data_IF_789300329186
#
_entry.id   IF_789300329186
#
_cell.length_a   1.000
_cell.length_b   1.000
_cell.length_c   1.000
_cell.angle_alpha   90.00
_cell.angle_beta   90.00
_cell.angle_gamma   90.00
#
_symmetry.space_group_name_H-M   'P 1'
#
loop_
_entity.id
_entity.type
_entity.pdbx_description
1 polymer ?
#
# COMPACT_ATOMS: atom_id res chain seq x y z
N UNK A 1 -70.80 -13.33 51.59
CA UNK A 1 -69.55 -12.50 50.84
C UNK A 1 -68.48 -13.61 51.18
N UNK A 2 -68.30 -14.32 49.34
CA UNK A 2 -67.45 -15.35 49.19
C UNK A 2 -66.08 -14.57 48.63
N UNK A 3 -65.13 -14.02 49.16
CA UNK A 3 -63.69 -13.83 49.07
C UNK A 3 -63.06 -14.18 47.55
N UNK A 4 -62.77 -13.75 46.82
CA UNK A 4 -62.51 -13.96 45.47
C UNK A 4 -60.89 -14.07 45.60
N UNK A 5 -60.20 -14.86 45.85
CA UNK A 5 -58.33 -15.00 45.73
C UNK A 5 -57.74 -14.58 45.00
N UNK A 6 -56.52 -13.74 45.41
CA UNK A 6 -55.58 -12.73 44.93
C UNK A 6 -54.98 -13.67 44.34
N UNK A 7 -54.55 -14.86 43.55
CA UNK A 7 -53.88 -15.99 43.11
C UNK A 7 -54.57 -15.86 41.43
N UNK A 8 -55.09 -15.07 41.13
CA UNK A 8 -55.39 -15.88 39.51
C UNK A 8 -54.58 -14.65 38.73
N UNK A 9 -53.95 -13.44 39.35
CA UNK A 9 -53.36 -12.71 38.80
C UNK A 9 -51.79 -13.15 38.15
N UNK A 10 -51.33 -13.85 38.95
CA UNK A 10 -50.16 -14.35 38.55
C UNK A 10 -49.62 -15.70 37.85
N UNK A 11 -50.83 -16.52 37.63
CA UNK A 11 -50.74 -17.19 36.29
C UNK A 11 -50.84 -16.76 35.36
N UNK A 12 -51.75 -15.49 34.57
CA UNK A 12 -51.52 -15.20 33.45
C UNK A 12 -50.23 -14.58 33.23
N UNK A 13 -49.19 -14.00 34.17
CA UNK A 13 -48.06 -13.00 33.51
C UNK A 13 -46.79 -14.57 33.07
N UNK A 14 -47.26 -15.73 33.52
CA UNK A 14 -46.35 -16.84 33.83
C UNK A 14 -46.60 -17.33 31.40
N UNK A 15 -47.48 -17.43 31.34
CA UNK A 15 -47.69 -17.44 30.14
C UNK A 15 -47.26 -16.65 28.90
N UNK A 16 -47.37 -15.19 29.25
CA UNK A 16 -47.05 -14.52 28.53
C UNK A 16 -45.19 -14.28 27.80
N UNK A 17 -44.68 -15.19 29.23
CA UNK A 17 -43.00 -15.19 28.73
C UNK A 17 -42.94 -16.58 27.61
N UNK A 18 -43.62 -17.15 27.53
CA UNK A 18 -43.44 -18.30 26.56
C UNK A 18 -43.44 -17.78 24.72
N UNK A 19 -44.49 -16.51 24.48
CA UNK A 19 -44.70 -16.08 23.07
C UNK A 19 -43.90 -15.10 22.93
N UNK A 20 -42.39 -15.28 23.39
CA UNK A 20 -41.43 -14.27 22.63
C UNK A 20 -40.61 -15.29 22.44
N UNK A 21 -40.74 -16.40 21.46
CA UNK A 21 -40.42 -16.95 20.52
C UNK A 21 -41.27 -16.67 19.10
N UNK A 22 -40.81 -14.95 18.78
CA UNK A 22 -40.98 -14.13 17.48
C UNK A 22 -39.86 -13.66 17.07
N UNK A 23 -38.83 -13.95 17.04
CA UNK A 23 -37.46 -14.15 16.18
C UNK A 23 -38.07 -14.64 14.86
N UNK A 24 -38.36 -14.71 13.78
CA UNK A 24 -38.39 -14.14 12.71
C UNK A 24 -37.32 -15.24 12.13
N UNK A 25 -37.72 -16.22 11.99
CA UNK A 25 -36.45 -17.43 11.30
C UNK A 25 -36.51 -17.08 10.00
N UNK A 26 -35.19 -16.67 9.45
CA UNK A 26 -34.41 -16.47 8.25
C UNK A 26 -35.74 -15.80 7.09
N UNK A 27 -35.25 -14.22 7.25
CA UNK A 27 -35.45 -13.66 5.60
C UNK A 27 -34.28 -14.49 4.66
N UNK A 28 -34.96 -15.75 3.91
CA UNK A 28 -33.78 -16.19 2.97
C UNK A 28 -33.25 -15.14 2.05
N UNK A 29 -31.78 -15.36 3.23
CA UNK A 29 -30.61 -14.59 2.62
C UNK A 29 -30.49 -14.67 0.76
N UNK A 30 -31.30 -13.79 0.18
CA UNK A 30 -31.35 -13.96 -1.13
C UNK A 30 -29.94 -13.54 -1.79
N UNK A 31 -29.18 -15.17 -1.94
CA UNK A 31 -28.19 -14.93 -2.60
C UNK A 31 -27.66 -14.27 -3.41
N UNK A 32 -28.71 -14.12 -4.15
CA UNK A 32 -28.20 -13.13 -5.14
C UNK A 32 -28.23 -11.65 -5.35
N UNK A 33 -28.61 -11.32 -4.06
CA UNK A 33 -28.59 -9.95 -3.57
C UNK A 33 -26.89 -10.04 -2.96
N UNK A 34 -26.72 -10.87 -2.04
CA UNK A 34 -25.25 -11.31 -1.20
C UNK A 34 -24.67 -11.33 -2.30
N UNK A 35 -24.71 -12.70 -3.23
CA UNK A 35 -23.75 -13.12 -4.43
C UNK A 35 -23.49 -11.65 -5.47
N UNK A 36 -24.12 -10.76 -5.85
CA UNK A 36 -23.80 -9.45 -6.37
C UNK A 36 -23.70 -8.37 -5.60
N UNK A 37 -23.49 -8.21 -4.23
CA UNK A 37 -22.85 -7.25 -3.43
C UNK A 37 -21.01 -8.09 -3.75
N UNK A 38 -21.17 -9.81 -3.47
CA UNK A 38 -19.81 -10.00 -3.67
C UNK A 38 -19.20 -10.32 -4.75
N UNK A 39 -19.79 -10.46 -5.93
CA UNK A 39 -19.38 -10.04 -7.47
C UNK A 39 -18.60 -8.65 -7.69
N UNK A 40 -20.06 -7.57 -7.11
CA UNK A 40 -19.06 -6.24 -7.08
C UNK A 40 -18.11 -5.81 -6.32
N UNK A 41 -18.04 -6.65 -4.87
CA UNK A 41 -17.00 -5.91 -4.13
C UNK A 41 -16.03 -7.25 -4.29
N UNK A 42 -15.90 -8.17 -5.59
CA UNK A 42 -14.69 -8.69 -5.90
C UNK A 42 -13.47 -8.26 -6.20
N UNK A 43 -13.03 -8.10 -4.49
CA UNK A 43 -11.65 -7.27 -4.79
C UNK A 43 -10.74 -7.77 -5.79
N UNK A 44 -10.87 -6.37 -6.68
CA UNK A 44 -10.19 -6.34 -7.92
C UNK A 44 -8.63 -6.94 -7.97
N UNK A 45 -8.01 -8.06 -8.44
CA UNK A 45 -6.96 -8.90 -8.14
C UNK A 45 -5.96 -7.57 -8.93
N UNK A 46 -5.22 -7.11 -8.38
CA UNK A 46 -4.22 -5.83 -8.66
C UNK A 46 -3.24 -6.79 -9.33
N UNK A 47 -2.87 -7.11 -10.56
CA UNK A 47 -1.57 -7.57 -10.61
C UNK A 47 -0.35 -6.96 -10.39
N UNK A 48 0.95 -7.71 -10.15
CA UNK A 48 1.75 -7.18 -9.86
C UNK A 48 3.14 -5.98 -10.86
N UNK A 49 2.66 -6.33 -12.06
CA UNK A 49 2.99 -5.36 -13.15
C UNK A 49 2.38 -4.11 -12.94
N UNK A 50 1.09 -4.06 -12.65
CA UNK A 50 0.38 -2.97 -12.48
C UNK A 50 0.56 -1.91 -11.75
N UNK A 51 1.30 -2.49 -10.10
CA UNK A 51 2.16 -1.97 -9.05
C UNK A 51 3.14 -1.66 -9.76
N UNK A 52 4.08 -2.06 -10.25
CA UNK A 52 5.23 -1.84 -10.65
C UNK A 52 5.31 -1.04 -11.52
N UNK A 53 4.55 -0.74 -12.52
CA UNK A 53 4.21 0.54 -13.39
C UNK A 53 3.28 1.90 -12.97
N UNK A 54 2.75 1.56 -11.72
CA UNK A 54 2.61 2.86 -10.87
C UNK A 54 3.55 2.93 -10.07
N UNK A 55 4.38 2.84 -9.78
CA UNK A 55 5.97 3.15 -9.19
C UNK A 55 6.83 3.13 -9.71
N UNK A 56 6.91 2.76 -10.78
CA UNK A 56 7.59 3.45 -11.70
C UNK A 56 7.68 4.79 -12.17
N UNK A 57 5.97 5.14 -12.60
CA UNK A 57 5.42 6.37 -13.38
C UNK A 57 5.73 7.37 -12.22
N UNK A 58 5.29 7.10 -10.95
CA UNK A 58 5.53 8.19 -9.42
C UNK A 58 7.37 8.07 -9.53
N UNK A 59 7.94 7.72 -9.65
CA UNK A 59 9.35 7.23 -9.40
C UNK A 59 10.09 7.89 -10.22
N UNK A 60 9.48 8.30 -12.15
CA UNK A 60 10.14 8.75 -13.06
C UNK A 60 9.44 10.30 -13.06
N UNK A 61 8.17 10.73 -12.29
CA UNK A 61 8.01 11.96 -12.27
C UNK A 61 8.68 13.03 -11.21
N UNK A 62 9.25 11.92 -9.77
CA UNK A 62 10.25 12.97 -9.13
C UNK A 62 11.23 12.98 -9.63
N UNK A 63 12.25 12.04 -10.43
CA UNK A 63 13.23 12.23 -10.96
C UNK A 63 13.19 13.48 -11.80
N UNK A 64 11.80 13.32 -12.86
CA UNK A 64 12.07 14.64 -13.49
C UNK A 64 12.20 15.89 -12.71
N UNK A 65 11.65 16.29 -11.98
CA UNK A 65 11.48 17.65 -11.12
C UNK A 65 12.59 17.48 -10.57
N UNK A 66 13.69 17.17 -10.45
CA UNK A 66 14.43 16.67 -9.25
C UNK A 66 16.04 17.39 -9.75
N UNK A 67 16.54 18.35 -8.84
CA UNK A 67 17.93 19.26 -9.21
C UNK A 67 18.55 18.18 -8.60
N UNK A 68 19.68 18.05 -9.78
CA UNK A 68 20.76 17.18 -9.47
C UNK A 68 22.31 17.48 -9.06
N UNK A 69 21.65 18.98 -8.50
CA UNK A 69 22.42 19.45 -7.73
C UNK A 69 22.48 19.34 -6.25
N UNK A 70 21.32 18.27 -5.89
CA UNK A 70 20.71 18.67 -4.95
C UNK A 70 22.35 17.67 -4.04
N UNK A 71 22.76 18.15 -2.59
CA UNK A 71 23.66 17.12 -2.10
C UNK A 71 23.09 15.88 -1.55
N UNK A 72 24.02 14.88 -1.56
CA UNK A 72 23.93 13.42 -0.88
C UNK A 72 23.28 13.76 0.22
N UNK A 73 22.24 12.32 0.37
CA UNK A 73 21.81 11.91 1.80
C UNK A 73 20.26 12.10 1.71
N UNK A 74 19.81 12.29 2.83
CA UNK A 74 18.34 12.05 2.75
C UNK A 74 17.72 13.36 2.39
N UNK A 75 16.54 13.26 1.69
CA UNK A 75 15.53 14.18 1.22
C UNK A 75 14.54 14.22 2.34
N UNK A 76 14.31 15.31 2.69
CA UNK A 76 12.60 15.43 3.25
C UNK A 76 11.50 15.19 2.93
N UNK A 77 10.48 14.35 3.30
CA UNK A 77 9.54 14.02 2.24
C UNK A 77 8.24 15.48 2.38
N UNK A 78 8.62 16.28 3.37
CA UNK A 78 8.14 17.48 3.12
C UNK A 78 8.30 18.85 2.19
N UNK A 79 9.60 18.28 1.25
CA UNK A 79 9.90 18.91 0.05
C UNK A 79 9.19 18.55 -1.28
N UNK A 80 8.25 16.93 -0.78
CA UNK A 80 8.64 16.74 -2.33
C UNK A 80 6.72 16.87 -2.13
N UNK A 81 6.04 16.86 -3.78
CA UNK A 81 4.83 17.65 -4.29
C UNK A 81 3.62 16.35 -3.34
N UNK A 82 2.40 16.91 -2.85
CA UNK A 82 1.88 16.61 -2.40
C UNK A 82 0.85 15.61 -2.62
N UNK A 83 1.37 15.72 -3.85
CA UNK A 83 0.30 14.55 -5.08
C UNK A 83 1.25 13.37 -4.93
N UNK A 84 2.67 12.98 -4.54
CA UNK A 84 3.44 12.16 -4.62
C UNK A 84 3.52 11.58 -2.97
N UNK A 85 3.77 12.48 -2.34
CA UNK A 85 4.14 12.17 -0.86
C UNK A 85 3.22 11.27 0.08
N UNK A 86 2.60 10.53 -0.32
CA UNK A 86 1.76 9.47 0.08
C UNK A 86 1.65 8.43 -0.09
N UNK A 87 2.47 8.28 -1.43
CA UNK A 87 3.02 6.85 -1.73
C UNK A 87 4.80 6.89 -1.61
N UNK A 88 4.96 7.79 -0.48
CA UNK A 88 6.76 7.83 -0.09
C UNK A 88 7.00 7.23 1.17
N UNK A 89 7.88 6.47 1.27
CA UNK A 89 8.43 6.20 2.80
C UNK A 89 9.74 7.14 2.85
N UNK A 90 10.84 7.42 1.92
CA UNK A 90 11.85 7.26 1.68
C UNK A 90 12.17 7.75 0.31
N UNK A 91 12.91 9.14 0.42
CA UNK A 91 13.57 9.43 -0.21
C UNK A 91 15.07 9.92 -0.05
N UNK A 92 16.39 9.50 -1.02
CA UNK A 92 17.71 9.65 -0.72
C UNK A 92 18.47 10.23 -2.01
N UNK A 93 19.72 10.30 -1.72
CA UNK A 93 20.84 10.55 -2.96
C UNK A 93 22.12 9.75 -2.17
N UNK A 94 22.02 8.16 -3.04
CA UNK A 94 23.70 7.54 -2.58
C UNK A 94 24.54 8.44 -3.05
N UNK A 95 26.03 8.27 -3.18
CA UNK A 95 26.81 9.07 -3.44
C UNK A 95 28.09 7.78 -3.34
N UNK A 96 28.04 7.22 -2.14
CA UNK A 96 29.13 6.20 -2.29
C UNK A 96 28.33 4.76 -2.21
N UNK A 97 29.32 3.67 -1.86
CA UNK A 97 28.58 2.10 -2.24
C UNK A 97 27.84 1.82 -0.62
N UNK A 98 26.39 2.09 -1.04
CA UNK A 98 25.52 1.53 -0.15
C UNK A 98 25.79 0.30 0.85
N UNK A 99 25.25 0.36 2.12
CA UNK A 99 25.53 -0.91 3.01
C UNK A 99 24.59 -2.01 2.66
N UNK A 100 23.43 -1.47 2.66
CA UNK A 100 22.25 -2.68 1.70
C UNK A 100 22.29 -3.40 0.85
N UNK A 101 22.55 -4.85 0.19
CA UNK A 101 23.14 -5.47 -0.42
C UNK A 101 22.50 -5.40 -1.64
N UNK A 102 20.93 -5.03 -1.82
CA UNK A 102 19.96 -4.67 -3.28
C UNK A 102 20.62 -3.03 -3.66
N UNK A 103 20.89 -2.47 -3.00
CA UNK A 103 21.24 -0.94 -3.39
C UNK A 103 22.77 -1.11 -3.78
N UNK A 104 23.27 -2.07 -2.83
CA UNK A 104 24.74 -2.09 -3.54
C UNK A 104 24.96 -2.82 -4.68
N UNK A 105 24.13 -4.08 -5.19
CA UNK A 105 24.19 -4.86 -6.36
C UNK A 105 23.49 -3.48 -7.28
N UNK A 106 22.64 -2.60 -7.39
CA UNK A 106 22.29 -1.29 -7.87
C UNK A 106 23.54 -0.59 -8.36
N UNK A 107 24.39 -0.37 -7.08
CA UNK A 107 25.33 0.53 -7.29
C UNK A 107 26.60 -0.11 -8.51
N UNK A 108 27.13 -1.41 -7.68
CA UNK A 108 27.88 -1.77 -8.76
C UNK A 108 27.49 -1.94 -10.26
N UNK A 109 26.24 -2.10 -10.53
CA UNK A 109 25.61 -2.69 -11.86
C UNK A 109 25.40 -0.82 -12.64
N UNK A 110 25.47 0.30 -11.89
CA UNK A 110 25.63 1.36 -12.88
C UNK A 110 26.94 2.01 -12.86
N UNK A 111 27.73 1.60 -11.86
CA UNK A 111 29.36 1.62 -12.20
C UNK A 111 29.82 0.89 -13.33
N UNK A 112 29.62 -0.23 -13.45
CA UNK A 112 29.69 -1.23 -14.62
C UNK A 112 29.06 -0.70 -15.84
N UNK A 113 27.76 -0.19 -16.12
CA UNK A 113 27.49 0.64 -17.19
C UNK A 113 28.20 2.00 -17.67
N UNK A 114 29.14 2.73 -16.78
CA UNK A 114 29.71 3.63 -16.84
C UNK A 114 31.17 3.37 -17.40
N UNK A 115 31.52 2.33 -16.71
CA UNK A 115 32.71 1.56 -16.87
C UNK A 115 32.23 0.96 -18.83
N UNK A 116 31.66 0.51 -19.36
CA UNK A 116 31.12 -0.13 -20.67
C UNK A 116 30.66 0.94 -21.36
N UNK A 117 30.26 2.05 -21.15
CA UNK A 117 29.42 2.83 -22.14
C UNK A 117 28.20 2.59 -22.32
N UNK A 118 28.15 1.58 -21.07
CA UNK A 118 26.29 1.41 -21.27
C UNK A 118 25.21 2.34 -21.01
N UNK A 119 23.95 2.61 -21.23
CA UNK A 119 22.78 3.52 -21.44
C UNK A 119 22.71 3.04 -19.82
N UNK A 120 22.44 4.22 -18.87
CA UNK A 120 22.32 4.81 -17.09
C UNK A 120 20.74 4.73 -17.47
N UNK A 121 19.93 3.43 -17.36
CA UNK A 121 18.53 3.63 -17.31
C UNK A 121 18.28 3.51 -15.65
N UNK A 122 16.90 3.93 -15.48
CA UNK A 122 15.76 4.17 -14.20
C UNK A 122 15.53 2.58 -13.92
N UNK A 123 15.98 2.23 -12.54
CA UNK A 123 15.11 0.67 -11.89
C UNK A 123 14.12 0.92 -11.54
N UNK A 124 13.08 -0.41 -11.21
CA UNK A 124 12.09 -0.07 -10.26
C UNK A 124 12.48 -1.53 -9.77
N UNK A 125 12.33 -2.02 -8.32
CA UNK A 125 12.32 -3.33 -8.10
C UNK A 125 11.53 -3.34 -6.53
N UNK A 126 11.07 -5.08 -6.60
CA UNK A 126 10.31 -4.69 -5.21
C UNK A 126 11.54 -5.34 -4.09
N UNK A 127 11.43 -4.17 -2.69
CA UNK A 127 12.05 -5.21 -1.87
C UNK A 127 11.27 -5.27 -0.68
N UNK A 128 12.22 -5.64 0.83
CA UNK A 128 11.36 -6.49 1.83
C UNK A 128 12.04 -5.14 2.66
N UNK A 129 10.81 -4.23 3.50
CA UNK A 129 11.67 -4.00 4.63
C UNK A 129 11.66 -4.50 5.85
N UNK A 130 10.69 -5.48 5.92
CA UNK A 130 10.41 -6.53 7.10
C UNK A 130 9.61 -7.96 6.38
N UNK A 131 9.77 -8.79 7.68
CA UNK A 131 9.19 -10.30 7.17
C UNK A 131 7.29 -9.76 7.02
N UNK A 132 6.66 -8.67 6.81
CA UNK A 132 5.73 -8.83 6.54
C UNK A 132 5.61 -7.50 5.96
N UNK A 133 6.60 -6.35 5.78
CA UNK A 133 6.66 -4.81 4.70
C UNK A 133 7.03 -5.26 3.72
N UNK A 134 6.59 -5.18 2.61
CA UNK A 134 7.25 -4.64 1.17
C UNK A 134 7.41 -3.24 0.88
N UNK A 135 8.25 -2.89 0.12
CA UNK A 135 8.04 -1.95 -0.87
C UNK A 135 8.57 -1.84 -2.36
N UNK A 136 8.68 -0.35 -2.83
CA UNK A 136 9.44 -0.50 -3.82
C UNK A 136 10.55 0.25 -3.96
N UNK A 137 11.57 0.27 -4.64
CA UNK A 137 12.47 0.65 -4.55
C UNK A 137 12.46 1.67 -6.16
N UNK A 138 12.60 2.40 -7.00
CA UNK A 138 12.88 3.17 -7.80
C UNK A 138 14.18 3.89 -7.68
N UNK A 139 15.28 3.55 -8.87
CA UNK A 139 16.47 4.36 -8.79
C UNK A 139 16.54 5.32 -9.96
N UNK A 140 16.80 6.35 -9.76
CA UNK A 140 17.37 7.18 -11.20
C UNK A 140 18.80 7.28 -11.11
N UNK A 141 19.93 6.79 -11.74
CA UNK A 141 21.33 7.23 -12.10
C UNK A 141 21.42 8.23 -12.76
N UNK A 142 22.55 9.19 -12.30
CA UNK A 142 22.76 10.45 -12.95
C UNK A 142 24.27 11.02 -13.04
N UNK A 143 25.34 11.44 -13.46
CA UNK A 143 26.92 11.77 -12.99
C UNK A 143 26.34 13.53 -12.96
N UNK A 144 26.96 13.91 -11.88
CA UNK A 144 27.29 15.69 -10.73
C UNK A 144 29.05 15.13 -10.74
N UNK A 145 29.53 16.09 -11.54
CA UNK A 145 30.78 16.15 -11.33
C UNK A 145 31.66 14.92 -11.78
N UNK A 146 31.19 13.98 -12.68
CA UNK A 146 31.81 12.72 -13.40
C UNK A 146 31.91 11.62 -12.23
N UNK A 147 30.93 12.55 -11.25
CA UNK A 147 30.82 11.05 -10.03
C UNK A 147 29.47 10.50 -10.44
N UNK A 148 29.37 9.17 -10.23
CA UNK A 148 28.23 8.60 -10.09
C UNK A 148 26.91 8.98 -8.56
N UNK A 149 25.95 9.33 -8.66
CA UNK A 149 25.08 9.66 -8.58
C UNK A 149 23.88 8.75 -8.51
N UNK A 150 22.81 8.23 -7.59
CA UNK A 150 21.72 7.88 -7.83
C UNK A 150 21.19 8.23 -6.81
N UNK A 151 19.71 8.49 -7.45
CA UNK A 151 18.38 9.28 -6.53
C UNK A 151 17.51 7.84 -6.16
N UNK A 152 17.21 8.07 -4.93
CA UNK A 152 16.69 6.93 -4.57
C UNK A 152 14.86 6.92 -4.24
N UNK A 153 14.15 6.42 -4.50
CA UNK A 153 12.66 6.35 -3.80
C UNK A 153 12.01 5.29 -3.51
N UNK A 154 11.47 5.05 -2.03
CA UNK A 154 11.26 3.95 -1.66
C UNK A 154 10.18 4.33 -1.77
N UNK A 155 9.36 3.56 -2.34
CA UNK A 155 7.29 3.63 -2.39
C UNK A 155 6.83 2.54 -1.81
N UNK A 156 6.11 3.11 -1.03
CA UNK A 156 4.91 2.82 0.31
C UNK A 156 4.17 1.31 -1.18
N UNK A 157 4.50 0.37 -0.50
CA UNK A 157 3.66 -1.03 -1.15
C UNK A 157 2.11 -0.90 -1.19
N UNK A 158 1.57 -0.44 0.02
CA UNK A 158 -0.17 -0.22 -0.04
C UNK A 158 -0.50 0.98 -0.44
N UNK A 159 0.24 2.06 -0.28
CA UNK A 159 -0.23 3.05 -1.13
C UNK A 159 -0.60 3.01 -2.56
N UNK A 160 0.62 2.30 -3.13
CA UNK A 160 0.34 2.01 -4.72
C UNK A 160 -0.65 0.86 -4.88
N UNK A 161 -0.85 0.00 -3.94
CA UNK A 161 -2.26 -1.04 -4.79
C UNK A 161 -3.48 -0.23 -4.37
N UNK A 162 -3.59 0.69 -3.16
CA UNK A 162 -4.51 1.68 -2.90
C UNK A 162 -4.95 2.32 -4.35
N UNK A 163 -3.98 3.06 -4.76
CA UNK A 163 -4.50 3.93 -6.06
C UNK A 163 -4.66 2.83 -7.54
N UNK A 164 -4.65 1.56 -7.41
CA UNK A 164 -5.61 0.91 -7.92
C UNK A 164 -6.74 0.20 -8.12
N UNK A 165 -7.22 0.58 -6.75
CA UNK A 165 -9.01 0.23 -6.85
C UNK A 165 -9.71 1.05 -7.36
#
# INVERSE_FOLDING_TARGET
MKKISKQFSLFVLVIGLFFSCGLKTSEKINSTSVNKQIKERKIKRIKEPNIVEKGYAIGTTISTSFNQETPCGTIALTSMPDSVSQFLNKVWIACASPSNEIEKSLWDAYHYNIKNDYALNSNIQKIHLSKTEDAYLYSFPYLSDGKLRILQVELNHKALVLALY
#
